data_IF_365456426630
#
_entry.id   IF_365456426630
#
_cell.length_a   1.000
_cell.length_b   1.000
_cell.length_c   1.000
_cell.angle_alpha   90.00
_cell.angle_beta   90.00
_cell.angle_gamma   90.00
#
_symmetry.space_group_name_H-M   'P 1'
#
loop_
_entity.id
_entity.type
_entity.pdbx_description
1 polymer ?
#
# COMPACT_ATOMS: atom_id res chain seq x y z
N UNK A 1 53.65 42.65 20.22
CA UNK A 1 52.45 41.48 21.02
C UNK A 1 51.75 41.25 20.64
N UNK A 2 50.82 41.93 19.94
CA UNK A 2 49.28 41.77 19.75
C UNK A 2 48.97 40.83 18.30
N UNK A 3 50.02 40.67 17.47
CA UNK A 3 50.32 39.88 16.38
C UNK A 3 50.63 38.22 16.30
N UNK A 4 50.75 37.83 17.74
CA UNK A 4 51.75 36.58 17.43
C UNK A 4 49.85 35.67 18.98
N UNK A 5 49.13 36.65 19.38
CA UNK A 5 47.81 36.17 20.48
C UNK A 5 47.01 36.72 19.15
N UNK A 6 46.65 36.95 18.15
CA UNK A 6 45.82 36.79 17.17
C UNK A 6 46.06 35.78 16.32
N UNK A 7 47.02 35.49 16.00
CA UNK A 7 47.79 33.84 15.44
C UNK A 7 47.30 32.58 16.21
N UNK A 8 47.57 32.60 17.41
CA UNK A 8 47.48 31.86 18.04
C UNK A 8 45.58 31.29 18.69
N UNK A 9 44.58 32.96 18.61
CA UNK A 9 43.31 32.31 18.77
C UNK A 9 42.25 32.35 17.71
N UNK A 10 43.31 32.96 16.26
CA UNK A 10 42.87 32.61 14.99
C UNK A 10 42.23 31.21 14.63
N UNK A 11 43.38 30.10 15.36
CA UNK A 11 43.20 28.69 14.54
C UNK A 11 42.10 27.88 15.54
N UNK A 12 41.87 27.86 16.57
CA UNK A 12 40.76 27.41 17.36
C UNK A 12 39.68 27.99 17.52
N UNK A 13 39.11 28.85 17.14
CA UNK A 13 37.97 29.83 16.57
C UNK A 13 37.78 29.58 15.23
N UNK A 14 38.47 29.42 14.16
CA UNK A 14 37.86 28.47 12.72
C UNK A 14 37.89 26.72 12.73
N UNK A 15 38.65 26.25 13.86
CA UNK A 15 37.91 24.72 14.01
C UNK A 15 36.71 24.90 14.77
N UNK A 16 36.13 25.54 16.08
CA UNK A 16 35.13 25.62 16.32
C UNK A 16 33.54 26.08 15.39
N UNK A 17 34.05 26.99 14.71
CA UNK A 17 33.26 27.88 13.53
C UNK A 17 32.98 26.12 12.65
N UNK A 18 34.05 25.75 11.99
CA UNK A 18 33.99 24.47 11.57
C UNK A 18 32.92 23.16 11.82
N UNK A 19 33.81 23.34 13.17
CA UNK A 19 32.88 22.44 13.90
C UNK A 19 31.44 22.45 13.81
N UNK A 20 31.13 23.74 14.35
CA UNK A 20 29.54 23.92 14.36
C UNK A 20 29.02 23.95 13.19
N UNK A 21 29.21 24.30 11.77
CA UNK A 21 28.54 24.05 10.99
C UNK A 21 28.58 22.97 10.56
N UNK A 22 29.53 21.82 10.70
CA UNK A 22 29.75 20.09 10.26
C UNK A 22 28.63 19.63 11.27
N UNK A 23 28.24 19.96 12.24
CA UNK A 23 27.36 19.81 13.46
C UNK A 23 25.57 20.10 13.31
N UNK A 24 25.78 21.10 12.34
CA UNK A 24 24.68 21.69 11.73
C UNK A 24 23.51 21.10 10.63
N UNK A 25 25.13 20.96 9.75
CA UNK A 25 24.76 20.11 8.63
C UNK A 25 24.32 18.85 8.81
N UNK A 26 24.85 17.99 9.77
CA UNK A 26 25.07 17.12 10.41
C UNK A 26 23.34 16.63 10.61
N UNK A 27 22.94 17.22 11.72
CA UNK A 27 21.37 17.75 12.03
C UNK A 27 20.88 17.77 11.14
N UNK A 28 21.13 19.19 9.92
CA UNK A 28 19.95 19.29 9.06
C UNK A 28 19.60 17.69 8.15
N UNK A 29 20.71 17.14 7.84
CA UNK A 29 21.03 16.29 6.46
C UNK A 29 20.30 14.77 7.43
N UNK A 30 20.38 14.64 9.05
CA UNK A 30 19.83 13.31 9.40
C UNK A 30 18.08 13.68 9.69
N UNK A 31 17.67 15.03 9.92
CA UNK A 31 16.39 15.20 9.81
C UNK A 31 15.47 15.50 8.65
N UNK A 32 16.10 15.27 7.46
CA UNK A 32 15.53 15.98 6.07
C UNK A 32 15.62 14.19 5.75
N UNK A 33 16.94 13.49 6.19
CA UNK A 33 16.75 11.65 5.35
C UNK A 33 15.55 11.06 6.29
N UNK A 34 15.50 11.31 7.51
CA UNK A 34 14.29 10.75 8.25
C UNK A 34 13.07 11.35 7.98
N UNK A 35 12.93 12.84 7.09
CA UNK A 35 11.60 12.94 6.65
C UNK A 35 10.62 11.87 5.88
N UNK A 36 9.69 11.71 6.52
CA UNK A 36 8.75 11.22 5.87
C UNK A 36 8.18 11.21 4.77
N UNK A 37 8.04 10.63 3.37
CA UNK A 37 8.02 10.75 2.38
C UNK A 37 6.62 10.75 2.35
N UNK A 38 6.47 11.73 1.55
CA UNK A 38 4.92 12.41 1.07
C UNK A 38 4.03 10.77 0.42
N UNK A 39 3.32 10.75 0.98
CA UNK A 39 2.17 9.67 0.11
C UNK A 39 1.28 10.50 -1.09
N UNK A 40 1.99 9.82 -1.95
CA UNK A 40 1.54 10.54 -2.96
C UNK A 40 -0.09 9.71 -3.26
N UNK A 41 -1.10 10.24 -2.99
CA UNK A 41 -2.58 9.33 -3.09
C UNK A 41 -2.68 8.54 -4.37
N UNK A 42 -2.78 7.50 -4.44
CA UNK A 42 -3.47 6.91 -5.57
C UNK A 42 -4.24 7.22 -6.68
N UNK A 43 -4.36 7.16 -8.14
CA UNK A 43 -4.94 7.99 -9.00
C UNK A 43 -5.90 7.85 -8.91
N UNK A 44 -7.36 7.97 -8.89
CA UNK A 44 -9.15 7.53 -8.92
C UNK A 44 -9.16 6.34 -9.51
N UNK A 45 -10.40 5.73 -9.44
CA UNK A 45 -10.38 4.77 -10.60
C UNK A 45 -11.56 5.39 -11.39
N UNK A 46 -11.58 4.24 -12.74
CA UNK A 46 -12.37 4.93 -14.23
C UNK A 46 -13.58 4.24 -14.05
N UNK A 47 -14.82 4.52 -14.15
CA UNK A 47 -15.79 4.19 -14.73
C UNK A 47 -15.83 3.68 -15.65
N UNK A 48 -15.88 2.37 -15.89
CA UNK A 48 -15.56 1.03 -17.27
C UNK A 48 -16.85 0.60 -17.32
N UNK A 49 -17.65 0.33 -18.33
CA UNK A 49 -18.39 -0.12 -18.94
C UNK A 49 -18.37 -1.81 -19.03
N UNK A 50 -18.24 -2.45 -18.50
CA UNK A 50 -18.28 -4.11 -18.58
C UNK A 50 -18.91 -4.74 -19.43
N UNK A 51 -18.25 -5.76 -20.64
CA UNK A 51 -19.06 -6.59 -21.68
C UNK A 51 -19.53 -7.25 -20.82
N UNK A 52 -21.29 -7.55 -21.25
CA UNK A 52 -22.40 -8.03 -20.64
C UNK A 52 -22.28 -7.90 -18.86
N UNK A 53 -22.11 -7.19 -18.57
CA UNK A 53 -22.37 -7.19 -16.95
C UNK A 53 -21.32 -7.48 -15.84
N UNK A 54 -19.99 -8.04 -16.91
CA UNK A 54 -19.11 -9.14 -16.45
C UNK A 54 -18.21 -8.86 -15.89
N UNK A 55 -17.75 -8.69 -14.36
CA UNK A 55 -16.49 -8.39 -13.91
C UNK A 55 -15.73 -9.64 -13.75
N UNK A 56 -14.34 -9.57 -14.47
CA UNK A 56 -13.60 -10.41 -14.39
C UNK A 56 -12.44 -10.34 -13.25
N UNK A 57 -11.58 -11.18 -12.78
CA UNK A 57 -10.46 -11.16 -11.84
C UNK A 57 -9.41 -10.15 -11.86
N UNK A 58 -9.10 -10.54 -13.45
CA UNK A 58 -7.95 -9.51 -14.00
C UNK A 58 -8.33 -8.11 -13.99
N UNK A 59 -9.60 -7.61 -13.77
CA UNK A 59 -9.78 -6.05 -13.45
C UNK A 59 -9.90 -5.78 -12.28
N UNK A 60 -9.91 -6.55 -11.16
CA UNK A 60 -9.61 -6.17 -9.52
C UNK A 60 -8.27 -6.28 -9.22
N UNK A 61 -7.87 -4.85 -8.69
CA UNK A 61 -6.36 -4.89 -8.14
C UNK A 61 -6.58 -4.98 -6.45
N UNK A 62 -5.85 -6.09 -5.88
CA UNK A 62 -6.05 -6.41 -4.48
C UNK A 62 -4.38 -6.21 -4.21
N UNK A 63 -4.56 -6.41 -3.05
CA UNK A 63 -3.34 -5.83 -2.32
C UNK A 63 -3.84 -6.48 -0.57
N UNK A 64 -2.92 -7.54 -0.34
CA UNK A 64 -2.82 -8.73 0.97
C UNK A 64 -2.02 -8.45 1.74
N UNK A 65 -2.66 -8.25 3.07
CA UNK A 65 -1.87 -8.21 4.38
C UNK A 65 -1.96 -9.07 5.51
N UNK A 66 -1.29 -9.55 6.01
CA UNK A 66 -1.08 -10.13 7.26
C UNK A 66 -0.69 -9.54 8.29
N UNK A 67 -2.06 -9.67 9.44
CA UNK A 67 -2.35 -9.38 10.86
C UNK A 67 -2.43 -10.40 11.50
N UNK A 68 -2.33 -11.50 10.94
CA UNK A 68 -2.22 -12.44 12.26
C UNK A 68 -0.40 -13.00 12.21
N UNK A 69 -0.24 -14.06 12.74
CA UNK A 69 1.08 -14.26 13.51
C UNK A 69 1.73 -15.43 12.53
N UNK A 70 0.60 -15.95 11.73
CA UNK A 70 1.28 -17.43 11.09
C UNK A 70 2.04 -16.65 9.91
N UNK A 71 3.30 -16.76 9.85
CA UNK A 71 4.55 -16.07 9.19
C UNK A 71 3.76 -16.96 7.08
N UNK A 72 3.96 -15.91 6.35
CA UNK A 72 3.55 -16.20 4.74
C UNK A 72 2.57 -15.86 4.33
N UNK A 73 1.25 -16.34 5.69
CA UNK A 73 0.31 -16.35 4.66
C UNK A 73 -0.30 -15.15 4.22
N UNK A 74 0.15 -13.77 4.10
CA UNK A 74 -0.50 -13.00 2.97
C UNK A 74 0.19 -13.65 1.15
N UNK A 75 1.62 -14.22 1.46
CA UNK A 75 2.29 -14.51 0.11
C UNK A 75 1.15 -15.83 -0.29
N UNK A 76 0.79 -16.81 0.74
CA UNK A 76 0.04 -17.66 -0.18
C UNK A 76 -1.03 -18.02 -0.14
N UNK A 77 -1.81 -16.57 0.48
CA UNK A 77 -3.26 -15.88 0.10
C UNK A 77 -3.20 -15.26 -1.61
N UNK A 78 -1.82 -14.64 -1.79
CA UNK A 78 -1.44 -13.38 -2.68
C UNK A 78 -1.44 -14.26 -3.82
N UNK A 79 -0.42 -15.76 -4.06
CA UNK A 79 -0.41 -16.71 -5.08
C UNK A 79 -1.97 -17.18 -5.19
N UNK A 80 -2.32 -17.84 -4.51
CA UNK A 80 -3.82 -18.36 -4.46
C UNK A 80 -4.69 -17.51 -5.41
N UNK A 81 -5.06 -15.80 -5.17
CA UNK A 81 -5.52 -15.21 -6.05
C UNK A 81 -5.09 -14.88 -7.59
N UNK A 82 -3.75 -14.70 -7.63
CA UNK A 82 -3.05 -15.10 -8.98
C UNK A 82 -3.08 -16.28 -9.38
N UNK A 83 -3.34 -16.90 -9.28
CA UNK A 83 -3.84 -18.26 -9.74
C UNK A 83 -5.46 -18.28 -10.17
N UNK A 84 -6.33 -17.69 -9.76
CA UNK A 84 -7.62 -17.46 -9.80
C UNK A 84 -7.75 -15.87 -10.98
N UNK A 85 -6.62 -15.55 -11.35
CA UNK A 85 -6.71 -14.12 -12.63
C UNK A 85 -6.43 -13.11 -11.62
N UNK A 86 -6.90 -12.80 -10.68
CA UNK A 86 -6.58 -11.52 -9.72
C UNK A 86 -5.18 -10.88 -9.36
N UNK A 87 -5.01 -9.54 -10.25
CA UNK A 87 -4.01 -8.64 -10.23
C UNK A 87 -3.42 -8.09 -8.76
N UNK A 88 -3.11 -8.80 -8.26
CA UNK A 88 -2.56 -9.00 -6.95
C UNK A 88 -1.29 -7.92 -6.86
N UNK A 89 -1.31 -6.79 -6.57
CA UNK A 89 -0.13 -5.72 -6.90
C UNK A 89 0.84 -5.72 -5.22
N UNK A 90 0.27 -6.11 -4.30
CA UNK A 90 1.16 -5.82 -2.96
C UNK A 90 0.53 -7.31 -2.15
N UNK A 91 2.21 -7.35 -1.43
CA UNK A 91 1.39 -8.62 -0.29
C UNK A 91 2.77 -8.40 0.98
N UNK A 92 2.06 -8.19 1.83
CA UNK A 92 2.78 -7.55 3.18
C UNK A 92 2.00 -7.87 4.41
N UNK A 93 2.61 -7.47 5.62
CA UNK A 93 2.59 -7.24 6.80
C UNK A 93 1.74 -5.92 7.13
N UNK A 94 0.81 -6.16 8.08
CA UNK A 94 0.18 -4.90 9.18
C UNK A 94 0.42 -5.32 10.47
N UNK A 95 0.38 -4.04 11.05
CA UNK A 95 0.34 -3.82 12.21
C UNK A 95 -0.54 -4.04 12.92
N UNK A 96 -1.56 -4.36 12.29
CA UNK A 96 -3.21 -4.05 12.41
C UNK A 96 -4.09 -5.57 12.95
N UNK A 97 -3.75 -6.00 14.28
CA UNK A 97 -4.20 -7.40 14.82
C UNK A 97 -5.49 -7.90 14.21
N UNK A 98 -5.65 -8.95 13.33
CA UNK A 98 -6.68 -9.01 12.01
C UNK A 98 -7.20 -10.87 12.99
N UNK A 99 -7.84 -10.65 13.71
CA UNK A 99 -8.40 -12.10 13.91
C UNK A 99 -8.91 -12.82 12.67
N UNK A 100 -10.40 -12.51 12.41
CA UNK A 100 -11.02 -12.84 10.71
C UNK A 100 -10.35 -12.49 9.44
N UNK A 101 -10.90 -13.16 8.34
CA UNK A 101 -10.62 -12.47 7.08
C UNK A 101 -11.06 -10.77 6.69
N UNK A 102 -10.85 -9.99 6.49
CA UNK A 102 -11.79 -8.84 6.37
C UNK A 102 -11.14 -8.33 4.79
N UNK A 103 -12.09 -8.00 4.46
CA UNK A 103 -12.31 -7.54 2.75
C UNK A 103 -12.68 -6.08 2.92
N UNK A 104 -11.63 -5.13 2.91
CA UNK A 104 -11.97 -3.67 2.58
C UNK A 104 -12.26 -3.02 1.65
N UNK A 105 -12.73 -2.15 1.12
CA UNK A 105 -13.06 -1.03 -0.59
C UNK A 105 -13.56 -0.22 0.04
N UNK A 106 -14.10 0.58 -1.29
CA UNK A 106 -14.43 1.98 -1.43
C UNK A 106 -15.85 1.57 -0.60
N UNK A 107 -17.21 1.13 -0.70
CA UNK A 107 -18.06 0.29 0.04
C UNK A 107 -18.18 -1.26 0.47
N UNK A 108 -19.42 -1.39 1.11
CA UNK A 108 -19.75 -2.44 1.31
C UNK A 108 -20.67 -3.50 0.57
N UNK A 109 -21.03 -3.05 -0.23
CA UNK A 109 -22.13 -3.16 -1.44
C UNK A 109 -21.01 -2.89 -3.03
N UNK A 110 -19.95 -2.60 -3.00
CA UNK A 110 -18.68 -2.32 -3.91
C UNK A 110 -18.67 -3.94 -4.43
N UNK A 111 -18.94 -3.95 -5.95
CA UNK A 111 -19.12 -5.32 -6.64
C UNK A 111 -17.71 -5.82 -6.82
N UNK A 112 -16.56 -5.24 -6.90
CA UNK A 112 -15.81 -5.90 -6.58
C UNK A 112 -15.16 -6.27 -5.11
N UNK A 113 -15.33 -5.42 -3.98
CA UNK A 113 -15.80 -6.04 -2.66
C UNK A 113 -16.50 -7.10 -2.56
N UNK A 114 -17.58 -7.55 -2.53
CA UNK A 114 -18.54 -8.61 -3.26
C UNK A 114 -17.65 -9.84 -3.54
N UNK A 115 -17.25 -9.48 -4.94
CA UNK A 115 -16.36 -10.70 -5.88
C UNK A 115 -15.36 -10.87 -4.78
N UNK A 116 -14.25 -9.85 -4.43
CA UNK A 116 -13.23 -10.98 -3.75
C UNK A 116 -13.91 -11.69 -2.49
N UNK A 117 -15.09 -11.10 -2.19
CA UNK A 117 -15.07 -11.43 -0.79
C UNK A 117 -16.07 -13.18 -1.04
N UNK A 118 -16.49 -13.50 -1.96
CA UNK A 118 -16.91 -14.71 -2.69
C UNK A 118 -16.18 -16.12 -2.27
N UNK A 119 -14.91 -15.47 -2.74
CA UNK A 119 -13.22 -16.58 -2.78
C UNK A 119 -12.89 -16.73 -1.01
N UNK A 120 -13.57 -16.01 -0.38
CA UNK A 120 -13.20 -17.03 1.43
C UNK A 120 -14.46 -17.08 2.17
N UNK A 121 -14.33 -18.20 2.90
CA UNK A 121 -15.48 -18.85 3.83
C UNK A 121 -16.03 -17.88 4.65
N UNK A 122 -15.36 -17.18 5.31
CA UNK A 122 -15.80 -16.49 6.74
C UNK A 122 -14.90 -15.37 6.44
N UNK A 123 -15.29 -14.43 5.29
CA UNK A 123 -14.45 -12.85 5.25
C UNK A 123 -15.64 -12.24 5.80
N UNK A 124 -15.52 -10.58 6.39
CA UNK A 124 -15.98 -9.85 6.72
C UNK A 124 -15.87 -8.33 6.12
N UNK A 125 -16.77 -7.69 6.02
CA UNK A 125 -16.56 -6.57 5.02
C UNK A 125 -16.26 -5.52 5.60
N UNK A 126 -15.56 -4.32 5.46
CA UNK A 126 -15.32 -2.86 5.32
C UNK A 126 -14.87 -2.32 4.71
N UNK A 127 -15.66 -1.03 4.93
CA UNK A 127 -15.83 0.18 3.72
C UNK A 127 -14.78 1.03 4.63
N UNK A 128 -13.80 1.75 3.86
CA UNK A 128 -12.98 2.44 3.94
C UNK A 128 -13.04 4.03 2.87
N UNK A 129 -13.71 4.10 2.04
CA UNK A 129 -13.98 5.05 1.10
C UNK A 129 -13.29 5.70 0.18
N UNK A 130 -12.59 4.99 -0.09
CA UNK A 130 -11.09 4.58 -1.01
C UNK A 130 -11.53 5.27 -2.60
N UNK A 131 -11.08 6.08 -3.46
CA UNK A 131 -11.47 5.99 -4.61
C UNK A 131 -10.35 5.62 -5.36
N UNK A 132 -9.24 4.64 -5.10
CA UNK A 132 -8.59 3.35 -5.86
C UNK A 132 -8.88 2.84 -7.00
N UNK A 133 -10.23 2.66 -6.46
CA UNK A 133 -11.03 1.15 -6.57
C UNK A 133 -9.81 -0.24 -6.34
N UNK A 134 -9.32 0.03 -5.61
CA UNK A 134 -8.52 -1.45 -4.93
C UNK A 134 -9.33 -1.86 -4.01
N UNK A 135 -8.66 -3.44 -3.73
CA UNK A 135 -9.51 -4.09 -2.45
C UNK A 135 -8.41 -4.30 -1.66
N UNK A 136 -8.47 -4.51 -0.57
CA UNK A 136 -7.70 -4.88 0.00
C UNK A 136 -8.00 -6.28 1.00
N UNK A 137 -7.27 -7.09 1.35
CA UNK A 137 -7.48 -8.55 1.96
C UNK A 137 -7.04 -8.58 2.98
N UNK A 138 -7.31 -8.20 4.39
CA UNK A 138 -6.28 -8.68 5.58
C UNK A 138 -6.43 -10.05 6.17
N UNK A 139 -5.79 -10.44 6.23
CA UNK A 139 -5.89 -12.00 6.55
C UNK A 139 -5.53 -12.48 8.11
N UNK A 140 -5.93 -12.82 8.82
CA UNK A 140 -5.90 -13.06 10.32
C UNK A 140 -5.85 -14.75 11.06
N UNK A 141 -5.33 -14.66 12.19
CA UNK A 141 -5.39 -16.04 12.95
C UNK A 141 -6.39 -16.40 12.63
N UNK A 142 -7.88 -16.82 12.26
CA UNK A 142 -8.93 -17.46 12.48
C UNK A 142 -9.01 -17.47 10.45
N UNK A 143 -8.10 -17.91 9.75
CA UNK A 143 -8.49 -17.63 8.44
C UNK A 143 -9.07 -18.90 7.80
N UNK A 144 -10.43 -18.83 7.57
CA UNK A 144 -11.38 -19.56 6.93
C UNK A 144 -10.61 -20.75 5.63
N UNK A 145 -9.86 -20.26 5.25
CA UNK A 145 -9.82 -20.83 3.71
C UNK A 145 -10.03 -20.32 2.84
N UNK A 146 -9.74 -20.98 1.28
CA UNK A 146 -10.57 -19.88 -0.04
C UNK A 146 -12.08 -21.04 0.13
N UNK A 147 -13.23 -20.61 -0.98
CA UNK A 147 -14.06 -20.99 -1.36
C UNK A 147 -13.73 -21.94 -2.94
N UNK A 148 -13.75 -23.01 -3.00
CA UNK A 148 -13.39 -23.66 -3.74
C UNK A 148 -14.72 -23.47 -5.06
N UNK A 149 -15.55 -23.43 -4.59
CA UNK A 149 -16.88 -23.14 -5.75
C UNK A 149 -16.45 -21.50 -6.08
N UNK A 150 -15.89 -20.79 -5.81
CA UNK A 150 -16.17 -19.02 -6.04
C UNK A 150 -15.61 -19.33 -7.67
N UNK A 151 -16.75 -18.43 -8.68
CA UNK A 151 -16.38 -18.45 -9.89
C UNK A 151 -15.58 -17.31 -9.98
N UNK A 152 -14.70 -16.99 -10.94
CA UNK A 152 -13.57 -15.90 -11.60
C UNK A 152 -14.22 -15.01 -12.22
N UNK A 153 -15.85 -14.94 -12.71
CA UNK A 153 -16.35 -13.77 -13.22
C UNK A 153 -17.89 -13.43 -12.08
N UNK A 154 -18.08 -12.25 -11.91
CA UNK A 154 -18.73 -11.36 -10.91
C UNK A 154 -19.79 -10.88 -11.76
N UNK A 155 -20.96 -11.63 -12.13
CA UNK A 155 -22.24 -10.61 -12.54
C UNK A 155 -22.58 -9.32 -12.08
N UNK A 156 -22.62 -7.92 -12.90
CA UNK A 156 -23.52 -6.86 -11.92
C UNK A 156 -24.16 -6.48 -12.50
N UNK A 157 -25.46 -6.11 -11.97
CA UNK A 157 -26.74 -5.21 -12.95
C UNK A 157 -26.61 -4.42 -12.85
N UNK A 158 -25.36 -3.16 -12.39
CA UNK A 158 -25.76 -2.19 -13.00
C UNK A 158 -24.68 -2.07 -14.78
N UNK A 159 -23.95 -2.71 -14.92
CA UNK A 159 -23.01 -2.98 -16.14
C UNK A 159 -21.75 -1.96 -16.06
N UNK A 160 -21.76 -1.18 -15.00
CA UNK A 160 -20.83 -0.41 -14.99
C UNK A 160 -19.80 -0.83 -13.37
N UNK A 161 -18.60 -0.59 -13.59
CA UNK A 161 -17.52 -0.97 -12.46
C UNK A 161 -16.80 0.18 -12.52
N UNK A 162 -16.41 0.60 -11.01
CA UNK A 162 -15.31 1.87 -11.09
C UNK A 162 -13.73 0.71 -11.05
N UNK A 163 -12.84 0.85 -11.85
CA UNK A 163 -11.63 -0.10 -12.19
C UNK A 163 -10.76 0.77 -11.72
N UNK A 164 -10.13 0.21 -10.93
CA UNK A 164 -8.65 0.94 -10.44
C UNK A 164 -7.65 1.35 -11.60
N UNK A 165 -7.37 2.47 -11.99
CA UNK A 165 -6.41 3.36 -12.85
C UNK A 165 -4.92 2.13 -12.94
N UNK A 166 -5.37 1.55 -14.11
CA UNK A 166 -3.82 0.35 -14.65
C UNK A 166 -2.61 1.14 -14.75
N UNK A 167 -2.39 2.78 -15.17
CA UNK A 167 -1.46 3.48 -15.61
C UNK A 167 -0.42 3.10 -14.37
N UNK A 168 0.82 2.89 -14.27
CA UNK A 168 1.69 2.74 -13.51
C UNK A 168 1.97 4.11 -13.09
N UNK A 169 1.95 4.58 -12.18
CA UNK A 169 1.96 5.80 -11.06
C UNK A 169 3.74 6.09 -11.56
N UNK A 170 4.24 6.99 -12.58
CA UNK A 170 5.32 7.73 -13.41
C UNK A 170 6.23 7.36 -11.75
N UNK A 171 7.47 6.53 -11.78
CA UNK A 171 8.55 6.77 -10.57
C UNK A 171 8.85 8.17 -11.01
N UNK A 172 8.81 8.77 -9.45
CA UNK A 172 8.90 10.45 -9.63
C UNK A 172 10.57 10.30 -10.35
N UNK A 173 11.23 11.02 -10.95
CA UNK A 173 12.62 10.76 -11.23
C UNK A 173 13.59 11.10 -9.81
N UNK A 174 14.26 10.48 -10.31
CA UNK A 174 15.15 10.59 -8.71
C UNK A 174 16.34 11.55 -9.36
N UNK A 175 15.65 12.71 -8.45
CA UNK A 175 16.99 14.20 -8.92
C UNK A 175 18.13 13.83 -8.65
N UNK A 176 19.02 14.12 -9.91
CA UNK A 176 20.36 14.07 -9.34
C UNK A 176 20.57 15.19 -8.93
#
# INVERSE_FOLDING_TARGET
MIGRVFRIVRTPVTLLLLLGVLMWGAYWGYNNILAPVPKIPPPPCVEQTLAKGELKASQVIIKVYNGGDRRGLAGDVGRSLRNKGFKVTLTTNTVEKISKTVIVGTDAKDPKVLFVKSFFKEAVVRADKRNDGSVDVLVGNKYGGFNKNAKTTYVIKSKTACIASQTPTPSAPLGG
#
